data_IF_993581973926
#
_entry.id   IF_993581973926
#
_cell.length_a   1.000
_cell.length_b   1.000
_cell.length_c   1.000
_cell.angle_alpha   90.00
_cell.angle_beta   90.00
_cell.angle_gamma   90.00
#
_symmetry.space_group_name_H-M   'P 1'
#
loop_
_entity.id
_entity.type
_entity.pdbx_description
1 polymer ?
#
# COMPACT_ATOMS: atom_id res chain seq x y z
N UNK A 1 -11.92 3.06 21.72
CA UNK A 1 -10.70 3.90 21.21
C UNK A 1 -9.76 2.81 20.90
N UNK A 2 -9.48 2.61 19.75
CA UNK A 2 -7.96 1.56 19.40
C UNK A 2 -6.41 3.14 19.46
N UNK A 3 -6.01 3.20 20.06
CA UNK A 3 -4.83 3.41 19.86
C UNK A 3 -3.74 2.80 18.66
N UNK A 4 -4.81 2.48 17.50
CA UNK A 4 -3.57 2.30 16.40
C UNK A 4 -2.90 3.31 16.19
N UNK A 5 -1.23 2.47 16.20
CA UNK A 5 0.01 2.69 15.99
C UNK A 5 1.14 3.55 16.89
N UNK A 6 1.19 2.67 18.20
CA UNK A 6 2.48 3.29 18.71
C UNK A 6 3.69 3.02 17.56
N UNK A 7 4.13 4.03 17.37
CA UNK A 7 6.11 4.38 16.95
C UNK A 7 5.96 3.57 18.10
N UNK A 8 7.50 3.18 17.83
CA UNK A 8 8.62 2.88 18.74
C UNK A 8 8.06 3.49 20.13
N UNK A 9 7.73 3.04 21.00
CA UNK A 9 7.47 3.55 22.55
C UNK A 9 8.74 3.75 23.16
N UNK A 10 9.35 4.15 24.16
CA UNK A 10 10.52 4.08 24.95
C UNK A 10 11.17 2.74 24.95
N UNK A 11 10.31 2.03 25.51
CA UNK A 11 10.38 0.54 26.08
C UNK A 11 11.34 0.05 24.85
N UNK A 12 12.33 -0.68 24.70
CA UNK A 12 13.14 -1.52 23.41
C UNK A 12 11.91 -2.81 23.20
N UNK A 13 12.06 -2.74 21.81
CA UNK A 13 11.02 -3.85 21.66
C UNK A 13 12.28 -5.38 21.34
N UNK A 14 11.57 -6.00 22.49
CA UNK A 14 12.63 -7.35 22.37
C UNK A 14 12.20 -8.04 20.71
N UNK A 15 13.23 -8.63 20.18
CA UNK A 15 12.97 -9.36 19.14
C UNK A 15 13.08 -10.99 19.38
N UNK A 16 12.06 -11.46 19.12
CA UNK A 16 11.98 -13.24 19.11
C UNK A 16 13.38 -13.34 18.46
N UNK A 17 14.28 -14.62 18.80
CA UNK A 17 15.44 -15.64 18.62
C UNK A 17 14.57 -15.71 17.00
N UNK A 18 13.58 -16.05 16.96
CA UNK A 18 13.24 -16.66 15.46
C UNK A 18 14.18 -15.52 14.74
N UNK A 19 13.71 -14.42 14.83
CA UNK A 19 13.71 -13.23 13.92
C UNK A 19 15.21 -12.94 13.77
N UNK A 20 16.10 -12.91 14.83
CA UNK A 20 17.86 -13.36 14.66
C UNK A 20 18.28 -14.41 13.58
N UNK A 21 17.56 -15.67 14.16
CA UNK A 21 18.03 -16.59 13.20
C UNK A 21 17.46 -16.65 11.79
N UNK A 22 16.60 -15.77 11.63
CA UNK A 22 15.77 -15.30 10.06
C UNK A 22 16.55 -14.46 9.41
N UNK A 23 16.93 -13.72 10.36
CA UNK A 23 17.62 -12.38 9.64
C UNK A 23 19.44 -12.99 9.40
N UNK A 24 19.61 -14.11 10.39
CA UNK A 24 21.32 -14.75 9.52
C UNK A 24 21.18 -15.45 8.53
N UNK A 25 20.08 -15.95 8.45
CA UNK A 25 20.05 -17.21 7.55
C UNK A 25 19.87 -16.07 6.13
N UNK A 26 18.61 -15.03 6.10
CA UNK A 26 18.42 -14.40 5.13
C UNK A 26 19.65 -13.09 4.64
N UNK A 27 20.53 -12.50 5.78
CA UNK A 27 21.19 -11.29 5.74
C UNK A 27 21.93 -11.59 6.37
N UNK A 28 23.19 -13.29 6.36
CA UNK A 28 24.37 -13.51 6.95
C UNK A 28 25.00 -11.85 7.30
N UNK A 29 25.49 -11.54 8.33
CA UNK A 29 26.34 -10.54 9.23
C UNK A 29 25.68 -9.32 9.26
N UNK A 30 24.16 -9.18 9.13
CA UNK A 30 23.16 -7.73 9.54
C UNK A 30 23.19 -7.82 10.81
N UNK A 31 23.24 -6.58 11.49
CA UNK A 31 22.34 -5.95 12.44
C UNK A 31 20.87 -5.61 12.65
N UNK A 32 20.29 -6.24 13.34
CA UNK A 32 18.81 -6.35 13.46
C UNK A 32 18.62 -5.24 14.54
N UNK A 33 17.89 -4.28 14.05
CA UNK A 33 17.18 -3.26 14.19
C UNK A 33 15.37 -3.39 14.90
N UNK A 34 15.39 -3.49 15.61
CA UNK A 34 13.16 -3.16 16.16
C UNK A 34 13.43 -2.03 15.11
N UNK A 35 12.16 -2.04 14.30
CA UNK A 35 11.37 -0.82 14.17
C UNK A 35 9.71 -0.78 14.27
N UNK A 36 9.48 -1.59 14.90
CA UNK A 36 7.96 -1.57 14.79
C UNK A 36 7.44 -3.22 14.77
N UNK A 37 6.40 -2.79 16.20
CA UNK A 37 5.80 -4.17 16.54
C UNK A 37 3.87 -3.76 17.07
N UNK A 38 3.16 -4.21 16.31
CA UNK A 38 1.62 -4.24 15.64
C UNK A 38 1.14 -5.02 17.18
N UNK A 39 -0.08 -4.56 17.35
CA UNK A 39 -0.82 -5.01 18.13
C UNK A 39 -1.01 -6.35 18.12
N UNK A 40 -0.88 -6.94 16.61
CA UNK A 40 -1.48 -7.86 16.60
C UNK A 40 -0.14 -9.07 16.31
N UNK A 41 0.47 -8.64 17.12
CA UNK A 41 1.93 -9.89 17.42
C UNK A 41 2.74 -9.79 15.81
N UNK A 42 2.72 -9.34 15.18
CA UNK A 42 3.51 -8.71 13.74
C UNK A 42 5.10 -7.97 14.12
N UNK A 43 6.03 -7.96 13.60
CA UNK A 43 7.58 -7.43 14.03
C UNK A 43 8.01 -7.14 12.37
N UNK A 44 8.31 -5.81 12.45
CA UNK A 44 9.14 -5.55 11.38
C UNK A 44 10.46 -5.02 12.09
N UNK A 45 11.39 -5.27 11.45
CA UNK A 45 13.20 -5.25 11.68
C UNK A 45 13.77 -4.58 11.11
N UNK A 46 14.86 -3.29 11.27
CA UNK A 46 15.51 -2.98 9.51
C UNK A 46 16.76 -4.08 10.08
N UNK A 47 17.28 -4.43 9.02
CA UNK A 47 18.50 -5.26 8.92
C UNK A 47 19.80 -4.60 8.24
N UNK A 48 20.40 -4.00 9.19
CA UNK A 48 22.08 -3.19 8.53
C UNK A 48 22.99 -3.80 8.04
N UNK A 49 24.20 -3.32 7.71
CA UNK A 49 25.59 -3.85 6.92
C UNK A 49 25.39 -4.42 6.27
N UNK A 50 26.64 -5.28 5.72
CA UNK A 50 27.22 -6.11 4.60
C UNK A 50 26.66 -7.40 4.61
N UNK A 51 25.58 -7.91 4.02
CA UNK A 51 25.24 -8.80 3.71
C UNK A 51 24.87 -9.16 2.48
N UNK A 52 25.76 -10.33 1.60
CA UNK A 52 24.58 -10.26 0.26
C UNK A 52 23.47 -11.03 0.48
N UNK A 53 22.36 -10.98 -0.08
CA UNK A 53 20.88 -11.10 -0.29
C UNK A 53 21.41 -12.17 -1.11
N UNK A 54 21.11 -13.72 -0.86
CA UNK A 54 21.12 -15.00 -1.58
C UNK A 54 20.07 -14.54 -2.78
N UNK A 55 20.44 -14.20 -3.88
CA UNK A 55 19.38 -14.16 -4.76
C UNK A 55 18.16 -15.36 -4.87
N UNK A 56 17.29 -14.92 -5.06
CA UNK A 56 16.29 -15.70 -4.92
C UNK A 56 16.29 -16.91 -5.49
N UNK A 57 16.25 -17.67 -4.43
CA UNK A 57 15.89 -19.30 -4.73
C UNK A 57 15.25 -19.74 -5.93
N UNK A 58 15.38 -19.77 -6.87
CA UNK A 58 14.47 -20.43 -7.99
C UNK A 58 13.32 -21.49 -7.68
N UNK A 59 12.42 -20.60 -7.11
CA UNK A 59 11.38 -21.24 -6.60
C UNK A 59 10.69 -21.58 -7.60
N UNK A 60 11.17 -22.90 -8.15
CA UNK A 60 10.54 -23.68 -9.06
C UNK A 60 9.30 -24.70 -8.80
N UNK A 61 8.24 -23.44 -9.20
CA UNK A 61 6.76 -23.53 -8.91
C UNK A 61 6.54 -22.50 -9.39
N UNK A 62 5.81 -22.46 -10.87
CA UNK A 62 4.91 -21.83 -11.19
C UNK A 62 3.97 -21.58 -10.23
N UNK A 63 4.13 -20.03 -9.60
CA UNK A 63 2.63 -19.72 -9.52
C UNK A 63 1.57 -19.26 -10.46
N UNK A 64 0.93 -20.59 -11.19
CA UNK A 64 0.07 -20.63 -12.31
C UNK A 64 -0.93 -19.57 -11.02
N UNK A 65 -0.70 -18.67 -11.42
CA UNK A 65 -2.24 -16.99 -12.08
C UNK A 65 -3.25 -17.81 -11.94
N UNK A 66 -3.76 -17.04 -10.87
CA UNK A 66 -5.41 -17.09 -10.70
C UNK A 66 -5.65 -18.67 -10.14
N UNK A 67 -6.58 -18.69 -9.19
CA UNK A 67 -7.89 -19.69 -9.14
C UNK A 67 -9.06 -19.40 -10.15
N UNK A 68 -9.35 -20.35 -11.09
CA UNK A 68 -9.84 -20.01 -11.88
C UNK A 68 -11.67 -19.48 -12.02
N UNK A 69 -12.12 -19.77 -10.49
CA UNK A 69 -12.69 -18.91 -10.11
C UNK A 69 -13.17 -17.63 -9.92
N UNK A 70 -11.79 -17.06 -9.33
CA UNK A 70 -11.38 -15.67 -9.35
C UNK A 70 -11.13 -15.20 -10.88
N UNK A 71 -10.56 -15.68 -11.52
CA UNK A 71 -10.74 -14.82 -12.97
C UNK A 71 -12.24 -14.91 -13.52
N UNK A 72 -12.64 -15.86 -13.38
CA UNK A 72 -14.65 -15.98 -13.78
C UNK A 72 -14.96 -14.90 -13.42
N UNK A 73 -14.98 -14.50 -11.68
CA UNK A 73 -15.46 -13.20 -10.71
C UNK A 73 -14.93 -11.85 -11.23
N UNK A 74 -13.92 -11.88 -11.93
CA UNK A 74 -13.16 -10.52 -12.52
C UNK A 74 -14.13 -9.93 -13.48
N UNK A 75 -13.97 -11.08 -14.86
CA UNK A 75 -14.57 -11.17 -16.29
C UNK A 75 -15.97 -10.65 -16.04
N UNK A 76 -16.94 -10.94 -14.68
CA UNK A 76 -18.30 -10.82 -15.29
C UNK A 76 -18.37 -9.40 -13.89
N UNK A 77 -17.73 -8.96 -13.05
CA UNK A 77 -17.78 -7.61 -13.18
C UNK A 77 -16.96 -7.00 -14.07
N UNK A 78 -15.97 -6.66 -14.36
CA UNK A 78 -15.80 -6.01 -15.65
C UNK A 78 -16.64 -6.02 -17.21
N UNK A 79 -18.00 -7.05 -17.24
CA UNK A 79 -19.13 -6.77 -17.48
C UNK A 79 -19.71 -6.21 -17.37
N UNK A 80 -20.39 -5.96 -16.04
CA UNK A 80 -21.40 -5.35 -15.41
C UNK A 80 -21.04 -4.16 -15.47
N UNK A 81 -19.38 -3.44 -15.43
CA UNK A 81 -19.18 -2.21 -15.09
C UNK A 81 -19.37 -1.18 -16.94
N UNK A 82 -18.66 -2.69 -17.96
CA UNK A 82 -19.30 -1.65 -19.03
C UNK A 82 -20.48 -1.64 -19.77
N UNK A 83 -21.26 -2.24 -18.91
CA UNK A 83 -23.06 -2.41 -19.39
C UNK A 83 -23.47 -1.18 -18.56
N UNK A 84 -22.90 -0.63 -17.40
CA UNK A 84 -23.57 0.53 -16.78
C UNK A 84 -23.09 2.22 -17.74
N UNK A 85 -21.63 2.05 -17.97
CA UNK A 85 -21.49 2.91 -19.46
C UNK A 85 -22.07 3.04 -20.69
N UNK A 86 -23.03 4.24 -20.53
CA UNK A 86 -24.10 4.53 -21.72
C UNK A 86 -22.69 5.60 -22.43
N UNK A 87 -22.65 5.26 -24.05
CA UNK A 87 -21.77 6.23 -24.59
C UNK A 87 -22.23 7.49 -24.93
N UNK A 88 -21.83 8.19 -24.48
CA UNK A 88 -22.02 9.79 -24.44
C UNK A 88 -21.78 9.81 -26.02
N UNK A 89 -22.85 10.40 -26.46
CA UNK A 89 -22.68 10.89 -28.36
C UNK A 89 -22.23 12.04 -28.30
N UNK A 90 -21.12 12.73 -28.02
CA UNK A 90 -21.36 14.10 -28.69
C UNK A 90 -20.47 14.08 -30.13
N UNK A 91 -21.02 14.68 -31.27
CA UNK A 91 -20.50 14.80 -32.40
C UNK A 91 -19.04 15.55 -32.40
N UNK A 92 -18.26 15.70 -33.21
CA UNK A 92 -17.36 16.80 -33.68
C UNK A 92 -17.71 17.28 -34.69
N UNK A 93 -18.15 18.82 -34.65
CA UNK A 93 -18.08 19.72 -35.54
C UNK A 93 -16.80 19.91 -36.61
N UNK A 94 -17.07 19.95 -38.09
CA UNK A 94 -16.00 20.09 -38.83
C UNK A 94 -15.70 21.62 -39.01
N UNK A 95 -14.36 21.71 -39.19
CA UNK A 95 -13.23 22.95 -39.72
C UNK A 95 -12.09 22.64 -40.03
N UNK A 96 -11.58 22.62 -41.32
CA UNK A 96 -10.87 22.70 -42.23
C UNK A 96 -10.15 24.28 -42.42
N UNK A 97 -9.15 24.88 -42.66
CA UNK A 97 -8.25 24.64 -44.01
C UNK A 97 -6.72 24.53 -43.33
N UNK A 98 -5.81 24.27 -43.87
CA UNK A 98 -5.55 24.17 -45.18
C UNK A 98 -3.99 24.16 -45.51
N UNK A 99 -3.16 23.65 -46.48
CA UNK A 99 -1.62 23.11 -46.62
C UNK A 99 -0.85 24.08 -47.29
N UNK A 100 0.54 23.93 -46.73
CA UNK A 100 1.59 23.70 -47.73
C UNK A 100 2.84 24.68 -46.71
N UNK A 101 4.09 24.08 -46.65
CA UNK A 101 5.45 24.34 -46.40
C UNK A 101 6.26 22.79 -46.38
N UNK A 102 6.97 22.13 -46.89
CA UNK A 102 7.85 21.14 -46.83
C UNK A 102 8.90 21.81 -46.88
N UNK A 103 9.73 21.30 -45.93
CA UNK A 103 11.72 21.36 -46.17
C UNK A 103 12.05 20.36 -45.31
N UNK A 104 12.85 19.11 -46.10
CA UNK A 104 13.37 17.95 -45.73
C UNK A 104 15.00 18.60 -44.88
N UNK A 105 15.36 17.31 -43.89
CA UNK A 105 16.50 17.43 -43.50
C UNK A 105 16.55 15.56 -42.77
N UNK A 106 17.55 15.15 -43.02
CA UNK A 106 17.94 13.55 -43.09
C UNK A 106 18.17 13.67 -41.47
N UNK A 107 18.23 12.10 -41.23
CA UNK A 107 18.11 11.30 -39.58
C UNK A 107 20.09 11.56 -39.08
N UNK A 108 20.10 11.72 -37.92
CA UNK A 108 21.52 11.20 -37.12
C UNK A 108 21.21 10.30 -36.72
N UNK A 109 22.10 9.34 -36.73
CA UNK A 109 22.28 8.08 -36.26
C UNK A 109 23.16 8.23 -34.63
N UNK A 110 22.80 8.76 -33.74
CA UNK A 110 23.42 8.27 -32.61
C UNK A 110 23.28 6.77 -31.91
N UNK A 111 24.33 6.38 -31.38
CA UNK A 111 23.99 4.96 -30.86
C UNK A 111 24.18 5.18 -29.26
N UNK A 112 23.66 4.16 -28.72
CA UNK A 112 23.97 4.20 -26.94
C UNK A 112 25.00 4.33 -26.57
N UNK A 113 25.76 5.50 -26.24
CA UNK A 113 26.84 5.25 -24.74
C UNK A 113 26.58 4.53 -23.73
N UNK A 114 27.44 4.01 -23.72
CA UNK A 114 27.69 2.79 -22.51
C UNK A 114 27.24 3.70 -20.86
N UNK A 115 26.59 2.74 -20.07
CA UNK A 115 26.06 3.27 -18.75
C UNK A 115 27.22 3.57 -17.75
N UNK A 116 28.30 4.30 -17.80
CA UNK A 116 29.04 4.25 -16.78
C UNK A 116 28.56 3.80 -15.26
N UNK A 117 28.93 2.72 -14.31
CA UNK A 117 28.42 2.20 -13.25
C UNK A 117 29.48 3.10 -12.42
N UNK A 118 28.73 3.87 -11.52
CA UNK A 118 29.29 4.67 -10.13
C UNK A 118 29.64 3.58 -9.49
N UNK A 119 30.93 3.74 -8.68
CA UNK A 119 31.38 2.58 -7.92
C UNK A 119 30.45 2.63 -6.28
N UNK A 120 30.60 1.41 -5.88
CA UNK A 120 29.77 0.61 -5.16
C UNK A 120 30.10 1.21 -3.75
N UNK A 121 28.92 1.91 -3.18
CA UNK A 121 28.83 2.53 -2.00
C UNK A 121 29.42 1.60 -0.88
N UNK A 122 30.01 1.99 0.04
CA UNK A 122 30.82 1.10 1.18
C UNK A 122 29.68 -0.14 1.76
N UNK A 123 28.38 0.79 2.15
CA UNK A 123 27.54 -0.98 2.58
C UNK A 123 26.44 -0.98 1.73
N UNK A 124 25.97 -2.25 1.71
CA UNK A 124 24.81 -3.18 1.04
C UNK A 124 23.64 -2.23 1.39
N UNK A 125 22.38 -2.07 0.59
CA UNK A 125 21.48 -1.67 1.02
C UNK A 125 20.58 -1.92 1.61
N UNK A 126 20.13 -1.37 2.53
CA UNK A 126 19.58 -1.69 4.26
C UNK A 126 18.10 -2.84 3.58
N UNK A 127 17.49 -3.47 4.14
CA UNK A 127 16.20 -4.49 4.30
C UNK A 127 15.49 -4.07 5.35
N UNK A 128 14.02 -4.30 4.73
CA UNK A 128 13.29 -4.59 6.17
C UNK A 128 12.22 -6.00 6.18
N UNK A 129 12.51 -6.75 7.28
CA UNK A 129 12.08 -7.90 7.88
C UNK A 129 11.08 -7.81 8.47
N UNK A 130 10.02 -8.06 7.53
CA UNK A 130 8.15 -8.23 8.80
C UNK A 130 8.36 -9.80 8.81
N UNK A 131 7.94 -10.17 9.97
CA UNK A 131 7.85 -11.71 10.80
C UNK A 131 6.53 -11.57 11.25
N UNK A 132 5.29 -12.68 11.19
CA UNK A 132 4.26 -12.82 11.71
C UNK A 132 4.27 -14.49 12.44
N UNK A 133 3.85 -14.46 13.39
CA UNK A 133 3.66 -15.82 14.20
C UNK A 133 2.36 -16.09 13.63
N UNK A 134 2.45 -18.14 13.52
CA UNK A 134 1.54 -18.48 12.89
C UNK A 134 -0.07 -18.20 13.60
N UNK A 135 0.20 -18.25 15.06
CA UNK A 135 -1.10 -18.06 15.72
C UNK A 135 -1.67 -16.70 16.20
N UNK A 136 -0.73 -15.35 15.19
CA UNK A 136 -0.76 -14.17 15.56
C UNK A 136 -2.06 -14.01 14.21
N UNK A 137 -3.17 -12.85 14.76
CA UNK A 137 -4.32 -12.46 13.99
C UNK A 137 -3.70 -11.39 12.85
N UNK A 138 -2.38 -10.99 12.61
CA UNK A 138 -1.70 -10.74 11.71
C UNK A 138 -2.06 -10.85 10.59
N UNK A 139 -2.95 -9.91 9.86
CA UNK A 139 -2.61 -10.36 7.67
C UNK A 139 -1.08 -10.67 7.84
N UNK A 140 -1.52 -11.94 6.85
CA UNK A 140 -0.37 -12.52 5.87
C UNK A 140 0.68 -11.99 5.27
N UNK A 141 1.79 -11.65 5.42
CA UNK A 141 2.88 -11.05 4.91
C UNK A 141 2.49 -11.84 3.22
N UNK A 142 2.76 -12.86 2.95
CA UNK A 142 2.51 -13.88 1.60
C UNK A 142 2.05 -12.77 0.64
N UNK A 143 0.34 -12.70 0.99
CA UNK A 143 -0.05 -11.72 0.71
C UNK A 143 0.09 -10.43 0.27
N UNK A 144 0.56 -9.45 1.61
CA UNK A 144 1.74 -8.36 0.59
C UNK A 144 2.28 -8.51 -0.14
N UNK A 145 3.53 -9.31 0.11
CA UNK A 145 4.14 -9.68 -1.11
C UNK A 145 4.37 -9.69 -2.78
N UNK A 146 2.67 -10.47 -2.80
CA UNK A 146 2.03 -10.41 -3.97
C UNK A 146 1.95 -9.35 -4.37
N UNK A 147 0.90 -8.00 -3.63
CA UNK A 147 0.91 -7.38 -3.99
C UNK A 147 1.96 -5.78 -4.46
N UNK A 148 3.14 -6.43 -3.44
CA UNK A 148 4.32 -5.43 -3.85
C UNK A 148 4.80 -5.80 -5.11
N UNK A 149 4.78 -7.17 -5.59
CA UNK A 149 5.81 -7.40 -6.73
C UNK A 149 4.53 -7.13 -8.09
N UNK A 150 3.52 -7.14 -7.77
CA UNK A 150 2.61 -6.71 -8.74
C UNK A 150 2.60 -4.80 -8.90
N UNK A 151 2.15 -4.22 -7.71
CA UNK A 151 2.28 -2.67 -7.57
C UNK A 151 3.68 -1.97 -8.34
N UNK A 152 4.54 -2.65 -7.92
CA UNK A 152 6.18 -2.27 -8.40
C UNK A 152 6.85 -2.48 -9.69
N UNK A 153 5.85 -2.94 -10.69
CA UNK A 153 5.63 -2.91 -12.42
C UNK A 153 5.11 -1.47 -12.31
N UNK A 154 4.31 -0.25 -12.08
CA UNK A 154 3.94 0.58 -11.64
C UNK A 154 4.33 1.76 -11.36
N UNK A 155 4.77 1.62 -9.97
CA UNK A 155 4.81 2.70 -8.60
C UNK A 155 5.87 2.31 -7.80
N UNK A 156 6.72 3.23 -7.27
CA UNK A 156 7.63 2.97 -6.17
C UNK A 156 7.42 2.36 -4.89
N UNK A 157 7.36 0.90 -4.62
CA UNK A 157 6.99 0.16 -3.50
C UNK A 157 8.06 -0.70 -2.80
N UNK A 158 8.41 -0.71 -1.94
CA UNK A 158 9.68 -1.89 -1.77
C UNK A 158 9.91 -2.70 -2.61
N UNK A 159 10.63 -3.35 -3.20
CA UNK A 159 11.36 -4.73 -3.69
C UNK A 159 11.25 -5.60 -3.04
N UNK A 160 10.19 -6.51 -3.12
CA UNK A 160 10.80 -7.97 -2.59
C UNK A 160 11.74 -8.83 -2.91
N UNK A 161 12.36 -9.62 -1.45
CA UNK A 161 14.09 -9.93 -1.66
C UNK A 161 13.75 -11.19 -1.48
N UNK A 162 13.26 -11.36 -0.71
CA UNK A 162 12.62 -13.11 -0.17
C UNK A 162 11.22 -12.81 0.60
N UNK A 163 10.80 -14.10 0.43
CA UNK A 163 9.25 -14.63 1.65
C UNK A 163 8.74 -16.24 1.32
N UNK A 164 8.60 -16.01 2.76
CA UNK A 164 8.36 -17.49 2.93
C UNK A 164 7.29 -17.85 4.28
N UNK A 165 7.11 -18.94 4.40
CA UNK A 165 6.61 -19.95 5.62
C UNK A 165 7.25 -20.94 6.50
N UNK A 166 7.35 -21.14 7.33
CA UNK A 166 7.76 -22.37 8.13
C UNK A 166 6.45 -22.71 9.54
N UNK A 167 7.15 -23.56 10.37
CA UNK A 167 5.94 -24.00 11.37
C UNK A 167 5.76 -23.06 12.54
N UNK A 168 6.80 -21.41 12.59
CA UNK A 168 6.70 -20.86 13.69
C UNK A 168 5.88 -19.39 12.96
N UNK A 169 5.98 -18.92 11.88
CA UNK A 169 5.63 -18.31 10.87
C UNK A 169 6.13 -17.90 9.96
N UNK A 170 5.18 -16.53 9.07
CA UNK A 170 5.04 -16.04 7.74
C UNK A 170 6.13 -14.67 8.00
N UNK A 171 7.32 -14.06 6.73
CA UNK A 171 7.87 -13.45 6.47
C UNK A 171 7.88 -12.67 5.09
N UNK A 172 8.74 -11.31 5.38
CA UNK A 172 8.66 -10.76 4.21
C UNK A 172 9.64 -10.06 4.07
N UNK A 173 10.71 -10.25 3.39
CA UNK A 173 11.95 -9.53 3.40
C UNK A 173 12.49 -8.65 2.10
N UNK A 174 12.12 -6.98 2.08
CA UNK A 174 11.90 -5.96 1.33
C UNK A 174 13.27 -5.13 1.46
N UNK A 175 13.91 -4.51 -0.18
CA UNK A 175 14.74 -3.54 0.20
C UNK A 175 14.00 -2.37 0.75
N UNK A 176 15.04 -1.83 1.47
CA UNK A 176 14.65 -0.19 2.19
C UNK A 176 14.25 0.27 0.71
N UNK A 177 13.98 1.66 0.76
CA UNK A 177 13.90 2.60 -0.02
C UNK A 177 14.83 3.73 -0.28
N UNK A 178 15.55 3.55 -0.52
CA UNK A 178 16.59 4.46 -0.75
C UNK A 178 16.40 5.57 -1.74
N UNK A 179 16.37 7.02 -1.87
CA UNK A 179 16.68 8.17 -2.28
C UNK A 179 17.45 9.39 -2.37
N UNK A 180 18.31 9.71 -3.54
CA UNK A 180 20.06 10.23 -3.42
C UNK A 180 20.88 9.62 -1.96
N UNK A 181 20.46 8.09 -1.97
CA UNK A 181 21.49 7.44 -1.45
C UNK A 181 21.53 7.78 0.46
N UNK A 182 20.39 8.05 0.68
CA UNK A 182 19.59 8.37 2.23
C UNK A 182 18.49 7.12 2.14
N UNK A 183 18.13 6.52 3.09
CA UNK A 183 17.03 5.70 3.33
C UNK A 183 15.65 6.70 3.78
N UNK A 184 14.86 6.40 2.63
CA UNK A 184 13.23 6.83 2.83
C UNK A 184 12.87 6.58 4.20
N UNK A 185 12.18 7.39 5.07
CA UNK A 185 11.54 7.03 6.80
C UNK A 185 10.14 7.08 6.11
N UNK A 186 9.36 6.49 7.15
CA UNK A 186 7.94 6.73 7.44
C UNK A 186 7.59 8.28 8.03
N UNK A 187 6.12 8.90 7.14
CA UNK A 187 5.94 9.95 7.88
C UNK A 187 5.31 10.19 8.95
N UNK A 188 5.50 9.17 10.11
CA UNK A 188 5.01 9.06 11.31
C UNK A 188 6.59 9.56 12.39
N UNK A 189 7.76 9.38 11.74
CA UNK A 189 8.64 9.50 12.29
C UNK A 189 8.80 11.56 12.96
N UNK A 190 9.52 11.50 13.92
CA UNK A 190 9.02 12.95 14.92
C UNK A 190 9.51 13.76 14.07
N UNK A 191 10.69 13.83 12.93
CA UNK A 191 11.38 14.72 12.17
C UNK A 191 10.03 15.22 11.66
N UNK A 192 8.89 14.59 10.79
CA UNK A 192 8.08 14.84 9.42
C UNK A 192 6.95 14.94 10.46
N UNK A 193 6.62 14.74 11.53
CA UNK A 193 5.43 15.58 12.36
C UNK A 193 6.37 17.33 12.87
N UNK A 194 7.24 17.38 13.08
CA UNK A 194 7.73 19.00 12.47
C UNK A 194 7.51 19.46 12.27
N UNK A 195 7.20 18.87 11.02
CA UNK A 195 7.27 19.51 9.70
C UNK A 195 5.73 19.07 9.09
N UNK A 196 4.45 19.06 10.00
CA UNK A 196 3.66 18.33 9.54
C UNK A 196 2.67 18.85 8.24
N UNK A 197 2.89 20.23 8.34
CA UNK A 197 2.36 20.53 6.76
C UNK A 197 2.50 20.45 5.90
N UNK A 198 4.47 20.45 5.39
CA UNK A 198 5.31 19.56 4.44
C UNK A 198 4.37 18.26 4.19
N UNK A 199 4.26 17.75 5.27
CA UNK A 199 4.32 15.96 5.38
C UNK A 199 3.05 15.69 4.65
N UNK A 200 1.86 16.46 5.37
CA UNK A 200 0.59 16.18 4.75
C UNK A 200 0.46 16.58 3.76
N UNK A 201 1.34 17.22 2.62
CA UNK A 201 1.02 17.50 1.24
C UNK A 201 1.47 16.43 0.60
N UNK A 202 2.89 16.06 1.20
CA UNK A 202 3.90 14.94 0.59
C UNK A 202 3.11 13.89 0.60
N UNK A 203 1.76 13.40 1.21
CA UNK A 203 1.40 12.47 1.40
C UNK A 203 0.00 12.54 0.88
N UNK A 204 -0.54 13.38 0.68
CA UNK A 204 -1.87 13.66 -0.57
C UNK A 204 -1.17 13.97 -1.97
N UNK A 205 -0.10 14.08 -2.09
CA UNK A 205 0.97 13.97 -3.66
C UNK A 205 0.93 12.09 -3.92
N UNK A 206 1.94 11.66 -2.76
CA UNK A 206 1.81 10.40 -3.02
C UNK A 206 0.93 9.51 -2.99
N UNK A 207 -0.67 9.59 -2.41
CA UNK A 207 -1.73 9.23 -2.69
C UNK A 207 -1.75 9.54 -4.37
N UNK A 208 -1.84 10.81 -4.65
CA UNK A 208 -2.55 11.15 -6.15
C UNK A 208 -1.28 10.18 -6.62
N UNK A 209 0.01 9.94 -6.89
CA UNK A 209 0.65 9.42 -7.73
C UNK A 209 0.55 7.41 -7.91
N UNK A 210 0.12 7.03 -6.58
CA UNK A 210 -0.47 5.43 -6.76
C UNK A 210 -1.74 5.44 -7.44
N UNK A 211 -2.68 5.88 -6.94
CA UNK A 211 -3.60 6.43 -7.52
C UNK A 211 -3.76 5.83 -9.73
N UNK A 212 -3.01 7.30 -10.08
CA UNK A 212 -2.75 7.68 -11.29
C UNK A 212 -2.04 6.47 -11.82
N UNK A 213 -1.21 6.09 -11.57
CA UNK A 213 -0.13 5.34 -11.58
C UNK A 213 -0.66 3.34 -12.04
N UNK A 214 -1.92 3.26 -10.80
CA UNK A 214 -1.78 1.60 -11.35
C UNK A 214 -2.92 1.47 -11.92
N UNK A 215 -3.04 0.52 -12.77
CA UNK A 215 -4.01 0.10 -14.01
C UNK A 215 -5.01 -0.39 -13.16
N UNK A 216 -6.55 -0.03 -13.06
CA UNK A 216 -7.38 -0.95 -12.69
C UNK A 216 -7.91 -1.84 -13.60
N UNK A 217 -7.62 -1.51 -14.68
CA UNK A 217 -8.09 -3.12 -16.08
C UNK A 217 -7.35 -4.23 -15.79
N UNK A 218 -6.21 -4.47 -15.67
CA UNK A 218 -4.85 -5.12 -15.43
C UNK A 218 -5.07 -5.40 -13.87
N UNK A 219 -5.86 -5.12 -12.77
CA UNK A 219 -5.67 -5.36 -11.02
C UNK A 219 -5.85 -6.50 -11.07
N UNK A 220 -5.61 -7.52 -10.83
CA UNK A 220 -6.05 -9.12 -10.00
C UNK A 220 -6.42 -8.58 -9.03
N UNK A 221 -6.37 -7.74 -8.05
CA UNK A 221 -7.08 -7.50 -6.91
C UNK A 221 -8.40 -6.66 -6.72
N UNK A 222 -9.60 -6.72 -6.12
CA UNK A 222 -10.64 -6.54 -6.26
C UNK A 222 -11.28 -5.96 -4.80
N UNK A 223 -11.25 -5.12 -4.22
CA UNK A 223 -12.13 -4.61 -2.54
C UNK A 223 -12.79 -3.39 -2.53
N UNK A 224 -13.83 -3.50 -3.89
CA UNK A 224 -15.26 -2.98 -3.61
C UNK A 224 -15.79 -2.63 -1.65
N UNK A 225 -16.16 -1.41 -1.75
CA UNK A 225 -17.16 -1.68 -0.55
C UNK A 225 -18.34 -2.53 -0.64
N UNK A 226 -19.02 -2.79 -1.14
CA UNK A 226 -19.59 -4.04 -1.00
C UNK A 226 -18.95 -5.10 -0.62
N UNK A 227 -17.61 -5.74 -1.22
CA UNK A 227 -17.20 -6.55 -0.71
C UNK A 227 -16.73 -6.79 0.35
N UNK A 228 -16.36 -5.35 0.73
CA UNK A 228 -15.70 -5.33 2.37
C UNK A 228 -17.21 -5.44 3.06
N UNK A 229 -18.34 -4.73 2.91
CA UNK A 229 -19.43 -5.12 4.13
C UNK A 229 -19.83 -6.36 3.95
N UNK A 230 -20.08 -7.07 2.68
CA UNK A 230 -20.28 -8.11 3.06
C UNK A 230 -19.34 -9.49 3.45
N UNK A 231 -18.19 -9.37 3.67
CA UNK A 231 -17.13 -9.97 4.51
C UNK A 231 -16.97 -9.61 5.73
N UNK A 232 -17.79 -8.25 6.67
CA UNK A 232 -17.92 -8.06 7.79
C UNK A 232 -19.08 -8.83 7.93
N UNK A 233 -20.11 -8.79 7.36
CA UNK A 233 -21.36 -9.80 7.25
C UNK A 233 -21.49 -11.47 7.31
N UNK A 234 -20.39 -11.71 6.81
CA UNK A 234 -20.56 -13.11 6.38
C UNK A 234 -18.42 -13.80 6.96
N UNK A 235 -17.75 -12.95 7.02
CA UNK A 235 -16.52 -13.38 7.08
C UNK A 235 -16.79 -14.82 8.55
N UNK A 236 -16.70 -15.94 8.64
CA UNK A 236 -16.70 -16.71 9.79
C UNK A 236 -15.62 -16.87 10.70
N UNK A 237 -14.62 -16.39 10.30
CA UNK A 237 -13.26 -15.88 11.19
C UNK A 237 -13.20 -14.56 12.20
N UNK A 238 -14.34 -13.88 11.53
CA UNK A 238 -14.39 -12.62 12.55
C UNK A 238 -15.44 -13.10 13.76
N UNK A 239 -14.96 -12.34 14.70
CA UNK A 239 -14.75 -12.50 16.10
C UNK A 239 -16.06 -11.55 16.25
N UNK A 240 -17.63 -11.84 15.71
CA UNK A 240 -18.62 -10.87 15.90
C UNK A 240 -19.76 -11.89 16.00
N UNK A 241 -20.55 -11.92 16.46
CA UNK A 241 -22.10 -12.17 16.91
C UNK A 241 -23.01 -11.92 15.99
N UNK A 242 -24.01 -12.72 15.42
CA UNK A 242 -24.65 -12.41 14.24
C UNK A 242 -25.47 -10.92 14.98
N UNK A 243 -25.73 -10.54 15.56
CA UNK A 243 -26.37 -9.31 16.00
C UNK A 243 -25.58 -8.15 16.11
N UNK A 244 -24.21 -8.42 15.98
CA UNK A 244 -22.84 -7.44 15.78
C UNK A 244 -22.75 -7.18 14.20
N UNK A 245 -22.80 -8.55 13.21
CA UNK A 245 -22.95 -8.42 11.99
C UNK A 245 -24.60 -7.35 11.39
N UNK A 246 -24.99 -7.69 11.96
CA UNK A 246 -26.28 -6.89 11.63
C UNK A 246 -26.92 -5.53 11.85
N UNK A 247 -26.03 -5.12 13.48
CA UNK A 247 -25.71 -3.70 13.93
C UNK A 247 -25.27 -3.01 12.79
N UNK A 248 -23.61 -3.72 12.34
CA UNK A 248 -22.47 -3.11 11.45
C UNK A 248 -23.37 -2.76 10.03
N UNK A 249 -24.11 -3.61 9.58
CA UNK A 249 -24.56 -3.66 8.22
C UNK A 249 -25.67 -2.56 8.21
N UNK A 250 -26.18 -2.23 9.38
CA UNK A 250 -27.08 -1.07 9.41
C UNK A 250 -27.06 -0.19 9.62
N UNK A 251 -25.58 -0.01 10.37
CA UNK A 251 -25.24 1.50 10.43
C UNK A 251 -23.93 2.15 9.44
N UNK A 252 -23.88 1.11 8.45
CA UNK A 252 -22.83 1.48 7.01
C UNK A 252 -23.78 1.44 5.85
N UNK A 253 -25.41 1.06 6.08
CA UNK A 253 -26.17 1.31 4.78
C UNK A 253 -25.53 1.04 3.89
N UNK A 254 -25.80 1.83 2.72
CA UNK A 254 -25.43 1.74 1.11
C UNK A 254 -24.30 2.49 0.67
N UNK A 255 -23.64 2.15 0.30
CA UNK A 255 -22.08 2.61 -0.06
C UNK A 255 -23.13 3.89 -0.82
N UNK A 256 -22.13 5.25 -1.06
CA UNK A 256 -22.23 6.09 -1.59
C UNK A 256 -21.73 5.80 -3.40
N UNK A 257 -22.85 6.25 -4.50
CA UNK A 257 -21.93 6.31 -5.83
C UNK A 257 -20.40 6.46 -5.86
N UNK A 258 -20.20 5.46 -6.74
CA UNK A 258 -18.75 5.28 -7.22
C UNK A 258 -18.49 6.75 -7.88
N UNK A 259 -17.36 7.55 -7.18
CA UNK A 259 -16.55 8.75 -7.54
C UNK A 259 -15.94 8.49 -8.81
N UNK A 260 -14.71 7.27 -8.03
CA UNK A 260 -13.56 6.89 -9.56
C UNK A 260 -12.98 5.29 -8.89
N UNK A 261 -13.09 4.90 -9.67
CA UNK A 261 -12.45 3.32 -9.67
C UNK A 261 -10.73 3.99 -9.62
N UNK A 262 -10.05 3.30 -8.98
CA UNK A 262 -8.49 3.48 -8.81
C UNK A 262 -8.20 2.31 -8.02
N UNK A 263 -7.04 1.73 -8.22
CA UNK A 263 -6.11 0.89 -7.28
C UNK A 263 -5.72 1.30 -6.06
N UNK A 264 -6.83 1.23 -4.94
CA UNK A 264 -6.26 1.41 -3.63
C UNK A 264 -5.39 0.69 -2.99
N UNK A 265 -4.32 1.49 -2.20
CA UNK A 265 -3.52 1.08 -1.13
C UNK A 265 -4.23 0.21 -0.23
N UNK A 266 -5.80 0.57 0.46
CA UNK A 266 -6.42 -0.43 1.14
C UNK A 266 -5.84 -0.15 2.72
N UNK A 267 -4.51 0.86 3.15
CA UNK A 267 -4.54 1.33 4.42
C UNK A 267 -3.63 2.82 4.08
N UNK A 268 -3.88 3.60 3.39
CA UNK A 268 -3.57 4.42 2.99
C UNK A 268 -3.24 5.44 4.27
N UNK A 269 -2.93 5.55 5.35
CA UNK A 269 -2.24 6.02 6.51
C UNK A 269 -1.01 6.57 6.52
N UNK A 270 -0.50 7.62 7.47
CA UNK A 270 0.46 8.53 7.98
C UNK A 270 2.02 7.23 7.46
N UNK A 271 1.73 6.61 8.29
CA UNK A 271 2.83 5.49 8.77
C UNK A 271 3.27 4.99 7.69
N UNK A 272 2.19 4.69 6.43
CA UNK A 272 2.40 3.63 5.59
C UNK A 272 3.15 4.56 3.74
N UNK A 273 3.13 6.16 4.44
CA UNK A 273 3.73 6.45 3.38
C UNK A 273 5.32 6.76 3.82
N UNK A 274 6.57 6.50 2.98
CA UNK A 274 7.78 7.15 2.94
C UNK A 274 8.03 8.45 2.26
N UNK A 275 8.95 9.00 3.06
CA UNK A 275 9.20 10.32 2.75
C UNK A 275 10.79 10.21 2.43
N UNK A 276 11.34 10.92 1.93
CA UNK A 276 12.57 11.21 1.80
C UNK A 276 13.64 12.23 2.28
N UNK A 277 14.69 12.30 1.93
CA UNK A 277 15.74 13.28 3.79
C UNK A 277 15.04 14.69 3.57
N UNK A 278 14.45 15.11 2.40
CA UNK A 278 13.82 16.66 2.39
C UNK A 278 12.04 16.84 2.75
N UNK A 279 11.58 15.17 2.58
CA UNK A 279 10.03 15.69 3.16
C UNK A 279 9.33 15.79 1.62
N UNK A 280 9.82 14.80 0.63
CA UNK A 280 8.99 14.34 -0.79
C UNK A 280 8.54 13.05 -0.74
N UNK A 281 7.36 12.67 -1.20
CA UNK A 281 6.97 11.05 -1.23
C UNK A 281 7.80 10.26 -2.36
N UNK A 282 8.20 9.15 -1.12
CA UNK A 282 9.43 8.26 -2.02
C UNK A 282 8.80 7.48 -2.34
N UNK A 283 8.02 6.52 -1.61
CA UNK A 283 7.06 5.20 -1.65
C UNK A 283 6.01 5.05 -0.77
N UNK A 284 5.14 3.92 -1.12
CA UNK A 284 4.14 3.31 0.28
C UNK A 284 4.28 2.30 0.16
N UNK A 285 3.99 1.87 1.48
CA UNK A 285 4.70 0.18 2.35
C UNK A 285 2.95 -0.17 2.75
N UNK A 286 3.06 -1.76 3.12
CA UNK A 286 1.83 -1.94 3.74
C UNK A 286 0.87 -2.63 2.50
N UNK A 287 0.83 -2.26 1.86
CA UNK A 287 -0.12 -2.98 0.66
C UNK A 287 -0.83 -4.32 0.51
N UNK A 288 -0.92 -4.99 1.60
CA UNK A 288 -1.28 -5.82 1.82
C UNK A 288 -2.88 -6.09 1.66
N UNK A 289 -3.63 -4.53 0.98
CA UNK A 289 -5.21 -4.56 1.50
C UNK A 289 -5.63 -3.98 0.07
N UNK A 290 -4.30 -3.95 -0.83
CA UNK A 290 -4.25 -3.03 -1.87
C UNK A 290 -5.62 -3.50 -3.04
N UNK A 291 -6.27 -2.97 -3.83
CA UNK A 291 -7.27 -3.46 -4.61
C UNK A 291 -7.96 -2.79 -5.14
N UNK A 292 -8.60 -2.81 -6.52
CA UNK A 292 -9.81 -1.73 -6.96
C UNK A 292 -11.48 -1.37 -5.99
N UNK A 293 -10.98 -0.41 -5.66
CA UNK A 293 -11.93 0.30 -5.20
C UNK A 293 -12.46 1.62 -6.11
N UNK A 294 -13.44 2.47 -4.70
CA UNK A 294 -13.45 4.37 -4.71
C UNK A 294 -12.48 4.67 -4.65
N UNK A 295 -11.46 5.35 -5.09
CA UNK A 295 -10.70 6.49 -4.58
C UNK A 295 -10.97 7.12 -3.22
N UNK A 296 -11.91 7.59 -2.87
CA UNK A 296 -12.43 7.57 -1.41
C UNK A 296 -11.98 6.75 -0.60
N UNK A 297 -12.30 5.23 -0.39
CA UNK A 297 -11.35 4.68 0.25
C UNK A 297 -10.49 4.86 1.25
N UNK A 298 -9.75 5.57 0.17
CA UNK A 298 -7.99 5.74 0.73
C UNK A 298 -8.42 7.32 1.22
N UNK A 299 -8.39 8.01 0.17
CA UNK A 299 -8.60 9.53 0.79
C UNK A 299 -9.28 9.65 2.12
N UNK A 300 -10.44 9.19 2.21
CA UNK A 300 -10.93 9.38 3.92
C UNK A 300 -10.13 8.75 4.89
N UNK A 301 -9.37 7.35 4.65
CA UNK A 301 -8.35 6.98 5.86
C UNK A 301 -7.46 8.01 5.79
N UNK A 302 -6.54 8.65 5.09
CA UNK A 302 -5.04 9.34 4.69
C UNK A 302 -5.55 10.65 5.38
N UNK A 303 -6.91 11.61 5.21
CA UNK A 303 -7.31 12.62 5.86
C UNK A 303 -7.47 12.02 7.25
N UNK A 304 -8.31 11.43 7.41
CA UNK A 304 -7.96 10.88 8.96
C UNK A 304 -6.78 10.55 9.84
N UNK A 305 -5.79 9.86 9.44
CA UNK A 305 -4.87 9.48 9.53
C UNK A 305 -3.75 11.00 9.55
N UNK A 306 -4.17 11.77 8.91
CA UNK A 306 -3.04 13.13 9.12
C UNK A 306 -3.86 13.50 10.00
N UNK A 307 -4.66 13.77 10.39
CA UNK A 307 -5.57 14.20 11.57
C UNK A 307 -5.13 13.93 12.69
N UNK A 308 -4.92 12.29 12.94
CA UNK A 308 -4.86 11.93 14.29
C UNK A 308 -3.17 11.97 14.04
N UNK A 309 -2.28 11.88 13.43
CA UNK A 309 -0.84 11.59 13.65
C UNK A 309 -0.31 13.41 13.94
N UNK A 310 -1.18 14.57 12.90
CA UNK A 310 -0.15 15.92 12.88
C UNK A 310 -1.23 17.21 13.69
N UNK A 311 -2.47 16.69 14.07
CA UNK A 311 -3.50 17.69 14.36
C UNK A 311 -4.33 17.99 13.28
N UNK A 312 -5.71 19.28 13.67
CA UNK A 312 -6.54 19.24 12.93
C UNK A 312 -6.31 20.23 12.06
N UNK A 313 -6.95 20.45 11.19
CA UNK A 313 -6.54 21.80 10.00
C UNK A 313 -5.80 20.99 8.87
N UNK A 314 -5.18 19.99 8.56
CA UNK A 314 -4.66 19.59 7.35
C UNK A 314 -5.28 18.98 6.50
N UNK A 315 -6.61 18.11 6.74
CA UNK A 315 -6.85 17.88 5.82
C UNK A 315 -6.80 18.26 4.66
N UNK A 316 -7.70 19.71 4.31
CA UNK A 316 -7.88 20.47 3.15
C UNK A 316 -6.31 20.39 2.31
N UNK A 317 -5.12 20.13 3.00
CA UNK A 317 -3.92 20.34 2.27
C UNK A 317 -3.75 19.17 1.18
N UNK A 318 -3.92 17.54 2.55
CA UNK A 318 -3.89 16.54 1.63
C UNK A 318 -5.23 16.62 0.11
N UNK A 319 -5.95 17.23 0.70
CA UNK A 319 -7.28 16.90 -0.37
C UNK A 319 -6.78 17.63 -1.97
N UNK A 320 -6.35 19.02 -2.00
CA UNK A 320 -5.54 20.29 -2.12
C UNK A 320 -4.20 19.51 -3.00
N UNK A 321 -3.29 18.92 -2.48
CA UNK A 321 -2.07 18.35 -3.29
C UNK A 321 -2.96 16.61 -3.98
N UNK A 322 -3.87 16.01 -3.26
CA UNK A 322 -4.56 14.93 -4.47
C UNK A 322 -4.90 15.39 -5.34
N UNK A 323 -6.02 16.68 -5.19
CA UNK A 323 -6.72 17.40 -6.65
C UNK A 323 -8.44 17.30 -6.36
N UNK A 324 -8.68 16.95 -5.48
CA UNK A 324 -10.01 16.87 -5.08
C UNK A 324 -10.86 18.06 -4.13
N UNK A 325 -12.31 18.37 -4.57
CA UNK A 325 -12.74 18.89 -3.29
C UNK A 325 -13.24 18.13 -2.58
N UNK A 326 -13.38 18.53 -0.82
CA UNK A 326 -13.86 17.76 0.19
C UNK A 326 -15.11 16.94 -0.39
N UNK A 327 -15.55 16.39 0.03
CA UNK A 327 -16.47 15.34 -0.10
C UNK A 327 -17.03 14.59 1.13
N UNK A 328 -18.02 15.33 1.84
CA UNK A 328 -18.50 15.47 3.06
C UNK A 328 -19.16 13.51 3.67
N UNK A 329 -19.95 13.28 2.56
CA UNK A 329 -20.57 12.18 2.25
C UNK A 329 -19.69 11.02 2.22
N UNK A 330 -18.51 10.74 1.34
CA UNK A 330 -17.99 9.48 1.07
C UNK A 330 -16.77 9.57 2.34
N UNK A 331 -16.57 10.79 2.64
CA UNK A 331 -15.55 10.60 3.89
C UNK A 331 -16.48 9.69 4.61
N UNK A 332 -17.46 10.39 5.17
CA UNK A 332 -18.26 9.47 6.59
C UNK A 332 -18.45 7.99 6.23
N UNK A 333 -18.65 7.46 5.31
CA UNK A 333 -19.25 6.73 4.94
C UNK A 333 -17.26 5.69 5.27
N UNK A 334 -16.59 6.18 3.92
CA UNK A 334 -15.37 4.88 3.77
C UNK A 334 -14.49 5.38 5.48
N UNK A 335 -14.94 6.41 6.36
CA UNK A 335 -14.36 6.42 7.57
C UNK A 335 -15.03 5.71 8.33
N UNK A 336 -16.32 5.26 8.46
CA UNK A 336 -16.96 4.64 9.45
C UNK A 336 -17.02 2.64 8.61
N UNK A 337 -17.19 2.70 7.40
CA UNK A 337 -16.63 1.20 6.73
C UNK A 337 -15.05 0.78 7.46
N UNK A 338 -13.98 1.83 7.40
CA UNK A 338 -12.81 1.26 8.14
C UNK A 338 -12.76 1.11 9.66
N UNK A 339 -13.33 1.81 9.92
CA UNK A 339 -13.47 1.33 11.67
C UNK A 339 -13.82 0.29 12.21
N UNK A 340 -15.50 -0.20 11.20
CA UNK A 340 -15.53 -1.75 11.16
C UNK A 340 -14.68 -2.57 11.30
N UNK A 341 -14.13 -2.30 9.82
CA UNK A 341 -13.00 -3.50 9.58
C UNK A 341 -11.91 -3.20 10.80
N UNK A 342 -11.27 -2.29 11.06
CA UNK A 342 -10.33 -2.17 12.20
C UNK A 342 -10.95 -2.87 13.49
N UNK A 343 -11.84 -2.40 13.88
CA UNK A 343 -12.91 -3.15 15.27
C UNK A 343 -12.69 -4.75 15.12
N UNK A 344 -12.92 -5.47 14.15
CA UNK A 344 -12.48 -6.99 13.69
C UNK A 344 -11.29 -7.35 13.54
N UNK A 345 -10.65 -6.23 13.21
CA UNK A 345 -9.12 -6.89 13.35
C UNK A 345 -8.50 -6.91 15.00
N UNK A 346 -8.76 -5.59 15.82
CA UNK A 346 -8.39 -5.31 17.11
C UNK A 346 -8.99 -6.54 18.27
N UNK A 347 -10.11 -6.80 17.25
CA UNK A 347 -10.64 -8.22 18.34
C UNK A 347 -10.12 -9.63 17.97
N UNK A 348 -9.67 -9.91 16.90
CA UNK A 348 -8.94 -10.94 16.29
C UNK A 348 -7.46 -11.04 17.57
N UNK A 349 -7.18 -9.47 17.40
CA UNK A 349 -5.47 -9.59 18.33
C UNK A 349 -5.69 -10.01 19.76
N UNK A 350 -6.95 -9.61 20.04
CA UNK A 350 -7.08 -9.32 21.46
C UNK A 350 -7.65 -10.93 21.86
N UNK A 351 -7.81 -11.68 20.89
CA UNK A 351 -8.62 -13.24 21.09
C UNK A 351 -7.20 -14.10 20.97
N UNK A 352 -5.80 -13.99 20.47
CA UNK A 352 -4.69 -14.73 20.35
C UNK A 352 -4.00 -14.52 21.40
#
# INVERSE_FOLDING_TARGET
MSSALVGIGPTPVEVPPVVHTLAGRLRSGATVVPVWRNEYGGLTVRLEGRGRVPGPDPVGRSARWSDPAHARRLSQLNAAQRSSAEPNTARPSTTRPGTAGTSTARPSTAGPSPVSRNPAKPNGPSSYLKWVPHAAACPDPVAEADRLIWAGSFTDVPRVLDVGRDARGSWLLTEAVEVDGAVATSAIEPRWRALAKRSAIAVGVGLRRFHDALPTDTCPFVRTAQMRVTALATDPTAPLAATERAAIRTALGSPPPVDRFVVCHGDATVPNTLLDHVGRFAAHVDVGDLGVADRWSDIAVTTRSVTRRYGPGLEPLVLAAYGVAPDPERTTYYRALWDAEEAVRARRGASS
#
